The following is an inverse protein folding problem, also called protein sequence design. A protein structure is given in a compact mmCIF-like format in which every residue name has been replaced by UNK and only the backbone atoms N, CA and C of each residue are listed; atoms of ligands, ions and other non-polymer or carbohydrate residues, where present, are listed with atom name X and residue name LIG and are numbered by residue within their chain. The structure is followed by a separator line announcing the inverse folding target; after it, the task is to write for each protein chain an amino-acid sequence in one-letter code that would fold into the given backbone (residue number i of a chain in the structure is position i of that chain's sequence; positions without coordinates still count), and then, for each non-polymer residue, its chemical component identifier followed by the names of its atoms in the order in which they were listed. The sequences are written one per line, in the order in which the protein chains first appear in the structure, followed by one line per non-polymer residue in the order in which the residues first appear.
data_IF_638777691147
#
_entry.id   IF_638777691147
#
_cell.length_a   1.000
_cell.length_b   1.000
_cell.length_c   1.000
_cell.angle_alpha   90.00
_cell.angle_beta   90.00
_cell.angle_gamma   90.00
#
_symmetry.space_group_name_H-M   'P 1'
#
loop_
_entity.id
_entity.type
_entity.pdbx_description
1 polymer ?
#
# COMPACT_ATOMS: atom_id res chain seq x y z
N UNK A 1 -3.65 -3.88 20.40
CA UNK A 1 -3.30 -4.16 18.74
C UNK A 1 -4.78 -4.22 18.41
N UNK A 2 -5.17 -3.55 16.87
CA UNK A 2 -6.43 -3.22 16.61
C UNK A 2 -6.47 -4.59 15.63
N UNK A 3 -8.39 -5.42 15.80
CA UNK A 3 -8.98 -5.78 14.75
C UNK A 3 -9.59 -5.29 14.20
N UNK A 4 -9.64 -4.94 12.94
CA UNK A 4 -10.26 -4.46 11.79
C UNK A 4 -11.70 -5.35 11.70
N UNK A 5 -13.38 -4.89 11.30
CA UNK A 5 -14.21 -5.79 10.62
C UNK A 5 -14.28 -4.23 9.91
N UNK A 6 -13.97 -4.96 8.65
CA UNK A 6 -14.33 -4.13 7.15
C UNK A 6 -15.49 -4.23 6.32
N UNK A 7 -16.08 -4.15 5.76
CA UNK A 7 -16.52 -4.45 4.55
C UNK A 7 -15.66 -3.95 2.98
N UNK A 8 -16.01 -5.09 2.24
CA UNK A 8 -15.21 -4.00 0.91
C UNK A 8 -14.56 -5.30 0.35
N UNK A 9 -13.28 -5.27 -0.42
CA UNK A 9 -12.35 -6.00 -1.21
C UNK A 9 -11.50 -6.40 -0.76
N UNK A 10 -10.42 -7.27 -1.12
CA UNK A 10 -9.04 -7.69 -1.76
C UNK A 10 -8.51 -7.02 -2.61
N UNK A 11 -7.40 -5.82 -2.72
CA UNK A 11 -7.05 -5.61 -3.93
C UNK A 11 -5.16 -6.34 -3.92
N UNK A 12 -5.20 -6.89 -4.81
CA UNK A 12 -4.20 -7.91 -4.96
C UNK A 12 -2.99 -6.75 -5.14
N UNK A 13 -1.94 -6.78 -4.16
CA UNK A 13 -0.27 -6.49 -4.74
C UNK A 13 -0.23 -6.76 -6.12
N UNK A 14 -0.20 -7.39 -6.72
CA UNK A 14 0.32 -7.70 -7.94
C UNK A 14 -1.01 -7.61 -9.06
N UNK A 15 -0.30 -8.21 -10.08
CA UNK A 15 -1.12 -8.15 -11.70
C UNK A 15 -1.23 -6.50 -12.05
N UNK A 16 -2.28 -6.52 -13.68
CA UNK A 16 -2.07 -5.50 -13.93
C UNK A 16 -2.98 -4.45 -13.61
N UNK A 17 -3.49 -4.54 -12.51
CA UNK A 17 -4.64 -3.61 -11.79
C UNK A 17 -3.68 -3.81 -10.50
N UNK A 18 -3.34 -4.61 -10.15
CA UNK A 18 -2.85 -4.53 -8.65
C UNK A 18 -2.33 -3.25 -7.87
N UNK A 19 -1.85 -2.94 -6.85
CA UNK A 19 -1.36 -2.35 -6.38
C UNK A 19 -0.24 -1.56 -6.27
N UNK A 20 0.66 -2.23 -6.66
CA UNK A 20 1.90 -2.08 -7.32
C UNK A 20 1.76 -1.26 -8.28
N UNK A 21 1.22 -1.92 -9.58
CA UNK A 21 1.15 -1.47 -10.89
C UNK A 21 0.05 -0.18 -10.97
N UNK A 22 -0.81 0.24 -10.13
CA UNK A 22 -1.19 1.21 -9.88
C UNK A 22 -0.60 2.55 -9.58
N UNK A 23 0.13 1.85 -8.13
CA UNK A 23 1.19 3.44 -7.98
C UNK A 23 1.89 3.90 -8.88
N UNK A 24 2.58 2.64 -9.79
CA UNK A 24 3.50 3.12 -11.06
C UNK A 24 2.38 3.57 -12.10
N UNK A 25 1.68 3.62 -12.57
CA UNK A 25 0.59 3.94 -13.58
C UNK A 25 0.30 5.09 -13.42
N UNK A 26 -0.32 5.54 -12.11
CA UNK A 26 -0.69 6.84 -11.59
C UNK A 26 0.73 7.62 -11.02
N UNK A 27 1.60 7.53 -11.09
CA UNK A 27 2.88 8.16 -10.91
C UNK A 27 2.65 8.74 -9.41
N UNK A 28 2.80 7.52 -8.44
CA UNK A 28 2.67 7.79 -6.99
C UNK A 28 4.25 7.58 -6.25
N UNK A 29 5.22 8.93 -6.81
CA UNK A 29 6.28 8.48 -6.63
C UNK A 29 6.79 8.27 -5.08
N UNK A 30 5.68 9.06 -3.91
CA UNK A 30 5.88 8.98 -2.42
C UNK A 30 4.90 8.12 -1.51
N UNK A 31 4.79 6.89 -2.50
CA UNK A 31 3.39 5.84 -1.94
C UNK A 31 4.04 4.14 -2.22
N UNK A 32 4.10 3.86 -0.83
CA UNK A 32 4.84 2.83 -0.58
C UNK A 32 4.04 1.51 -1.02
N UNK A 33 3.90 0.47 -2.18
CA UNK A 33 2.37 -0.43 -2.53
C UNK A 33 2.86 -1.35 -1.30
N UNK A 34 4.05 -1.62 -0.86
CA UNK A 34 3.90 -2.58 0.88
C UNK A 34 3.19 -2.29 1.69
N UNK A 35 3.13 -0.79 2.23
CA UNK A 35 2.58 -0.46 3.27
C UNK A 35 1.33 0.25 3.05
N UNK A 36 -0.02 0.17 2.47
CA UNK A 36 -0.51 1.19 2.29
C UNK A 36 -1.46 2.01 2.97
N UNK A 37 -1.09 1.33 4.25
CA UNK A 37 -1.97 2.36 5.42
C UNK A 37 -0.97 3.54 5.84
N UNK A 38 -0.22 3.85 5.59
CA UNK A 38 1.09 4.95 5.70
C UNK A 38 0.15 6.14 5.38
N UNK A 39 0.15 7.10 6.28
CA UNK A 39 -0.73 8.31 6.15
C UNK A 39 -0.44 9.04 4.66
N UNK A 40 0.87 8.99 4.33
CA UNK A 40 1.31 9.76 2.95
C UNK A 40 0.76 9.02 1.84
N UNK A 41 0.88 7.80 2.07
CA UNK A 41 0.57 6.35 1.11
C UNK A 41 -0.89 6.58 0.71
N UNK A 42 -2.00 6.57 1.78
CA UNK A 42 -3.69 6.82 1.60
C UNK A 42 -3.37 7.56 1.26
N UNK A 43 -3.08 8.72 1.85
CA UNK A 43 -3.27 10.49 1.07
C UNK A 43 -3.49 10.40 -0.29
N UNK A 44 -2.15 9.71 -0.73
CA UNK A 44 -1.64 10.04 -1.88
C UNK A 44 -2.69 9.09 -2.94
N UNK A 45 -3.42 7.46 -2.47
CA UNK A 45 -4.10 6.44 -3.20
C UNK A 45 -5.36 7.21 -3.18
N UNK A 46 -6.29 8.16 -2.08
CA UNK A 46 -7.45 8.93 -1.69
C UNK A 46 -7.20 9.94 -3.07
N UNK A 47 -5.93 10.64 -3.16
CA UNK A 47 -6.46 11.79 -3.71
C UNK A 47 -6.05 11.51 -5.65
N UNK A 48 -5.49 10.13 -5.50
CA UNK A 48 -5.46 9.90 -7.24
C UNK A 48 -6.93 9.54 -7.53
N UNK A 49 -7.49 8.49 -6.88
CA UNK A 49 -8.92 8.15 -7.05
C UNK A 49 -9.99 9.14 -6.80
N UNK A 50 -9.93 10.31 -6.36
CA UNK A 50 -10.66 11.20 -6.32
C UNK A 50 -10.57 12.04 -7.61
N UNK A 51 -9.34 11.91 -8.21
CA UNK A 51 -8.95 12.50 -9.94
C UNK A 51 -9.37 11.07 -11.04
N UNK A 52 -9.59 10.35 -10.68
CA UNK A 52 -9.66 9.17 -11.41
C UNK A 52 -11.07 8.48 -11.38
N UNK A 53 -11.43 9.00 -10.30
CA UNK A 53 -13.16 7.92 -10.18
C UNK A 53 -13.86 8.65 -9.12
N UNK A 54 -14.19 10.17 -9.56
CA UNK A 54 -14.85 10.92 -8.96
C UNK A 54 -16.23 10.93 -8.33
N UNK A 55 -16.97 10.37 -9.23
CA UNK A 55 -18.16 9.73 -9.29
C UNK A 55 -18.64 8.58 -8.76
N UNK A 56 -17.67 7.71 -8.25
CA UNK A 56 -17.92 6.46 -7.56
C UNK A 56 -17.31 6.96 -6.12
N UNK A 57 -16.51 7.41 -6.01
CA UNK A 57 -16.20 8.01 -4.70
C UNK A 57 -17.62 9.14 -4.03
N UNK A 58 -18.19 9.99 -4.92
CA UNK A 58 -18.86 10.96 -4.37
C UNK A 58 -20.12 9.87 -4.12
N UNK A 59 -20.50 8.89 -4.11
CA UNK A 59 -21.39 8.26 -3.92
C UNK A 59 -21.18 7.36 -2.30
N UNK A 60 -19.59 7.00 -1.84
CA UNK A 60 -19.27 6.54 -0.75
C UNK A 60 -19.98 7.29 0.32
N UNK A 61 -20.32 7.05 1.51
CA UNK A 61 -20.67 7.51 2.65
C UNK A 61 -19.14 8.01 3.19
N UNK A 62 -18.53 7.22 3.06
CA UNK A 62 -17.30 7.54 4.19
C UNK A 62 -16.17 7.43 3.13
N UNK A 63 -14.82 8.08 3.28
CA UNK A 63 -13.39 7.95 2.76
C UNK A 63 -13.49 6.30 2.97
N UNK A 64 -12.85 5.89 1.82
CA UNK A 64 -12.21 4.36 1.96
C UNK A 64 -11.10 4.39 2.61
N UNK A 65 -11.17 3.56 3.11
CA UNK A 65 -9.89 3.23 4.22
C UNK A 65 -9.18 1.70 3.68
N UNK A 66 -7.64 2.28 3.60
CA UNK A 66 -7.00 0.69 3.34
C UNK A 66 -6.65 0.20 4.37
N UNK A 67 -6.77 -0.74 4.44
CA UNK A 67 -6.15 -1.76 5.68
C UNK A 67 -5.19 -2.92 5.37
N UNK A 68 -4.46 -3.16 6.06
CA UNK A 68 -3.17 -4.12 5.61
C UNK A 68 -3.73 -5.46 6.92
N UNK A 69 -3.12 -6.79 6.95
CA UNK A 69 -2.82 -7.56 7.72
C UNK A 69 -1.78 -7.98 8.07
N UNK A 70 -1.29 -7.58 8.88
CA UNK A 70 0.20 -7.54 10.06
C UNK A 70 0.35 -8.48 11.12
N UNK A 71 0.91 -9.16 10.95
CA UNK A 71 1.21 -9.30 12.24
C UNK A 71 2.76 -9.66 12.64
N UNK A 72 3.79 -8.64 13.92
CA UNK A 72 5.10 -8.11 13.83
C UNK A 72 5.95 -9.85 14.08
N UNK A 73 4.97 -10.28 14.63
CA UNK A 73 5.49 -11.86 15.19
C UNK A 73 5.94 -12.75 14.00
N UNK A 74 5.13 -12.70 13.11
CA UNK A 74 5.23 -13.25 11.38
C UNK A 74 6.43 -13.16 11.02
N UNK A 75 7.06 -14.37 10.77
CA UNK A 75 9.30 -14.32 10.52
C UNK A 75 8.45 -15.15 8.84
N UNK A 76 7.87 -15.64 8.69
CA UNK A 76 7.58 -15.98 7.04
C UNK A 76 7.76 -14.99 6.04
N UNK A 77 8.10 -15.78 4.89
CA UNK A 77 8.54 -14.60 3.56
C UNK A 77 7.78 -13.42 3.38
N UNK A 78 6.28 -14.04 3.87
CA UNK A 78 5.02 -13.03 3.11
C UNK A 78 5.27 -12.21 4.56
N UNK A 79 5.96 -11.76 5.41
CA UNK A 79 5.51 -11.07 6.76
C UNK A 79 5.44 -9.69 6.53
N UNK A 80 6.86 -9.03 5.81
CA UNK A 80 6.97 -8.05 4.70
C UNK A 80 5.63 -7.58 3.88
N UNK A 81 5.18 -8.44 3.03
CA UNK A 81 4.24 -8.09 2.12
C UNK A 81 3.33 -9.26 1.98
N UNK A 82 1.86 -9.48 2.30
CA UNK A 82 0.79 -9.98 2.46
C UNK A 82 0.77 -9.45 0.68
N UNK A 83 -0.01 -10.99 0.13
CA UNK A 83 -0.35 -11.14 -1.14
C UNK A 83 -1.29 -9.98 -1.47
N UNK A 84 -2.31 -9.04 -1.11
CA UNK A 84 -3.24 -8.13 -0.93
C UNK A 84 -3.48 -7.54 0.18
N UNK A 85 -3.70 -5.87 -0.11
CA UNK A 85 -4.19 -5.54 1.56
C UNK A 85 -6.16 -5.52 0.82
N UNK A 86 -6.63 -4.73 1.59
CA UNK A 86 -7.99 -4.58 2.36
C UNK A 86 -8.12 -3.43 1.56
N UNK A 87 -9.52 -2.62 0.97
CA UNK A 87 -10.15 -1.51 0.52
C UNK A 87 -11.77 -1.75 1.10
N UNK A 88 -11.97 -0.77 2.14
CA UNK A 88 -12.91 -1.06 2.82
C UNK A 88 -13.65 0.30 3.18
N UNK A 89 -14.67 0.32 2.69
CA UNK A 89 -16.12 1.29 2.57
C UNK A 89 -16.56 1.60 3.86
N UNK A 90 -17.08 0.72 4.75
CA UNK A 90 -17.22 0.65 6.07
C UNK A 90 -16.06 -0.27 6.73
N UNK A 91 -15.79 0.15 8.05
CA UNK A 91 -14.52 -0.14 8.61
C UNK A 91 -14.78 0.09 10.21
N UNK A 92 -14.59 -0.64 10.78
CA UNK A 92 -14.89 -0.59 12.69
C UNK A 92 -13.86 -1.27 13.15
N UNK A 93 -13.22 -0.54 13.96
CA UNK A 93 -11.87 -1.21 14.61
C UNK A 93 -12.55 -1.42 16.18
N UNK A 94 -11.83 -2.53 16.25
CA UNK A 94 -12.24 -3.46 17.36
C UNK A 94 -11.02 -3.06 18.41
N UNK A 95 -11.35 -2.47 19.76
CA UNK A 95 -10.13 -2.16 20.51
C UNK A 95 -9.72 -3.10 21.45
N UNK A 96 -8.63 -3.54 21.85
CA UNK A 96 -7.88 -4.42 22.60
C UNK A 96 -8.67 -4.40 24.29
N UNK A 97 -9.51 -5.49 24.65
CA UNK A 97 -10.39 -5.31 25.91
C UNK A 97 -8.85 -5.50 27.14
N UNK A 98 -8.39 -3.98 27.85
CA UNK A 98 -7.72 -4.04 28.61
C UNK A 98 -6.54 -3.44 28.64
N UNK A 99 -6.25 -2.14 26.88
CA UNK A 99 -5.42 -1.29 27.15
C UNK A 99 -5.76 0.01 27.69
N UNK A 100 -6.23 0.20 28.78
CA UNK A 100 -6.24 1.30 29.45
C UNK A 100 -5.01 1.55 30.22
N UNK A 101 -4.96 3.06 29.57
CA UNK A 101 -4.09 3.76 30.34
C UNK A 101 -4.24 3.99 31.47
N UNK A 102 -3.19 3.14 32.72
CA UNK A 102 -3.53 3.90 34.24
C UNK A 102 -2.87 4.93 34.32
N UNK A 103 -3.51 6.02 34.04
CA UNK A 103 -3.69 7.79 34.41
C UNK A 103 -4.02 8.52 33.50
N UNK A 104 -5.35 8.46 32.99
CA UNK A 104 -5.95 9.90 32.79
C UNK A 104 -7.21 10.37 33.45
N UNK A 105 -7.28 10.69 34.61
CA UNK A 105 -9.03 11.52 35.00
C UNK A 105 -9.13 12.51 33.72
N UNK A 106 -9.89 11.43 32.81
CA UNK A 106 -10.87 11.87 32.00
C UNK A 106 -11.39 11.43 30.90
N UNK A 107 -13.13 11.46 30.94
CA UNK A 107 -14.41 10.94 30.87
C UNK A 107 -14.06 10.53 29.49
N UNK A 108 -14.04 8.78 29.23
CA UNK A 108 -14.37 8.24 28.02
C UNK A 108 -14.76 6.71 27.91
N UNK A 109 -16.07 6.31 27.74
CA UNK A 109 -16.57 5.12 27.94
C UNK A 109 -15.96 4.55 26.92
N UNK A 110 -15.22 3.55 27.47
CA UNK A 110 -14.73 2.76 27.00
C UNK A 110 -14.10 1.35 27.43
N UNK A 111 -14.08 1.21 28.86
CA UNK A 111 -13.93 -0.45 29.26
C UNK A 111 -15.25 -1.55 29.26
N UNK A 112 -15.62 -1.37 28.42
CA UNK A 112 -17.22 -2.30 28.58
C UNK A 112 -16.73 -3.49 27.26
N UNK A 113 -16.54 -4.76 27.56
CA UNK A 113 -17.03 -5.80 26.89
C UNK A 113 -17.43 -5.19 25.77
N UNK A 114 -16.76 -5.64 24.38
CA UNK A 114 -17.13 -5.15 22.90
C UNK A 114 -18.14 -6.59 22.75
N UNK A 115 -19.74 -6.51 23.28
CA UNK A 115 -20.61 -7.31 22.92
C UNK A 115 -21.66 -6.60 21.65
N UNK A 116 -20.76 -6.27 20.61
CA UNK A 116 -21.38 -6.38 19.69
C UNK A 116 -22.16 -7.75 18.75
N UNK A 117 -23.60 -7.47 19.15
CA UNK A 117 -24.24 -8.83 18.67
C UNK A 117 -23.93 -8.92 17.36
N UNK A 118 -23.77 -10.27 16.49
CA UNK A 118 -23.67 -10.10 15.05
C UNK A 118 -24.62 -9.66 14.47
N UNK A 119 -25.83 -10.16 15.34
CA UNK A 119 -27.42 -9.28 14.52
C UNK A 119 -26.94 -8.18 14.22
N UNK A 120 -26.87 -7.08 15.13
CA UNK A 120 -26.72 -6.01 15.03
C UNK A 120 -25.59 -5.35 13.83
N UNK A 121 -24.95 -6.36 13.63
CA UNK A 121 -23.75 -5.92 12.82
C UNK A 121 -24.22 -5.91 11.46
N UNK A 122 -24.87 -7.38 11.11
CA UNK A 122 -25.17 -8.03 10.06
C UNK A 122 -26.74 -7.99 9.93
N UNK A 123 -27.24 -7.49 10.10
CA UNK A 123 -29.22 -6.67 10.00
C UNK A 123 -28.68 -6.12 8.97
N UNK A 124 -28.53 -4.81 8.55
CA UNK A 124 -28.42 -4.02 7.45
C UNK A 124 -27.72 -3.92 5.96
N UNK A 125 -28.41 -3.47 5.16
CA UNK A 125 -27.24 -3.07 4.07
C UNK A 125 -26.37 -2.81 4.70
N UNK A 126 -25.07 -3.54 4.30
CA UNK A 126 -23.75 -2.68 5.11
C UNK A 126 -23.67 -1.09 4.51
N UNK A 127 -24.01 -0.65 4.07
CA UNK A 127 -23.58 0.52 3.19
C UNK A 127 -25.07 0.89 2.52
N UNK A 128 -25.66 2.19 2.20
CA UNK A 128 -26.90 2.41 1.10
C UNK A 128 -26.42 1.66 -0.22
N UNK A 129 -27.55 1.43 -0.85
CA UNK A 129 -27.60 0.84 -3.01
C UNK A 129 -26.86 1.28 -3.16
N UNK A 130 -26.35 3.06 -2.91
CA UNK A 130 -25.96 3.59 -4.19
C UNK A 130 -24.21 3.65 -4.00
N UNK A 131 -24.22 3.31 -2.73
CA UNK A 131 -22.44 3.03 -2.22
C UNK A 131 -22.04 1.73 -2.59
N UNK A 132 -23.18 0.02 -2.42
CA UNK A 132 -22.91 -0.79 -2.45
C UNK A 132 -22.61 -0.65 -4.07
N UNK A 133 -23.00 -0.20 -4.77
CA UNK A 133 -23.10 -0.58 -6.48
C UNK A 133 -21.78 0.11 -6.69
N UNK A 134 -21.19 1.35 -5.62
CA UNK A 134 -19.99 2.38 -5.84
C UNK A 134 -19.00 1.75 -5.67
N UNK A 135 -19.11 0.80 -4.99
CA UNK A 135 -17.78 0.03 -3.85
C UNK A 135 -17.57 -1.35 -4.90
N UNK A 136 -19.06 -1.67 -5.78
CA UNK A 136 -18.54 -2.94 -6.60
C UNK A 136 -17.88 -2.64 -7.67
N UNK A 137 -18.25 -0.94 -8.19
CA UNK A 137 -17.62 -0.99 -9.58
C UNK A 137 -15.95 -0.44 -9.19
N UNK A 138 -15.99 -0.54 -8.02
CA UNK A 138 -14.39 0.04 -7.91
C UNK A 138 -13.50 -1.51 -7.76
N UNK A 139 -14.51 -2.18 -7.16
CA UNK A 139 -13.91 -3.65 -6.95
C UNK A 139 -13.52 -3.82 -8.37
N UNK A 140 -14.79 -3.98 -9.61
CA UNK A 140 -13.98 -4.62 -10.41
C UNK A 140 -13.42 -3.95 -11.63
N UNK A 141 -13.23 -2.58 -11.04
CA UNK A 141 -12.11 -2.09 -11.45
C UNK A 141 -10.76 -2.14 -11.60
N UNK A 142 -10.51 -2.11 -9.89
CA UNK A 142 -9.13 -2.78 -9.45
C UNK A 142 -8.99 -3.78 -9.20
N UNK A 143 -9.89 -4.71 -9.19
CA UNK A 143 -9.65 -5.64 -8.41
C UNK A 143 -10.75 -7.11 -8.60
N UNK A 144 -10.88 -6.92 -10.36
CA UNK A 144 -11.90 -8.08 -11.29
C UNK A 144 -11.96 -9.31 -10.40
N UNK A 145 -12.96 -10.06 -10.24
CA UNK A 145 -12.65 -11.32 -9.75
C UNK A 145 -12.65 -11.62 -8.40
N UNK A 146 -12.57 -10.12 -7.84
CA UNK A 146 -12.46 -10.60 -5.76
C UNK A 146 -13.58 -10.04 -5.54
N UNK A 147 -13.75 -10.95 -3.99
CA UNK A 147 -15.00 -11.63 -3.54
C UNK A 147 -14.74 -9.63 -2.53
N UNK A 148 -16.52 -9.25 -2.92
CA UNK A 148 -17.00 -7.72 -2.00
C UNK A 148 -17.84 -8.67 -0.54
N UNK A 149 -17.54 -8.21 0.17
CA UNK A 149 -17.98 -8.65 1.44
C UNK A 149 -17.54 -8.46 2.69
N UNK A 150 -17.93 -8.65 3.94
CA UNK A 150 -17.47 -8.41 5.15
C UNK A 150 -16.28 -9.30 5.08
N UNK A 151 -15.13 -8.68 6.02
CA UNK A 151 -13.81 -8.73 6.50
C UNK A 151 -13.82 -8.73 7.61
N UNK A 152 -12.61 -9.60 8.45
CA UNK A 152 -12.28 -9.35 9.88
C UNK A 152 -10.88 -9.19 9.33
N UNK A 153 -9.54 -8.62 9.92
CA UNK A 153 -8.31 -8.23 9.78
C UNK A 153 -7.80 -7.95 11.11
N UNK A 154 -6.94 -8.68 11.24
CA UNK A 154 -5.54 -8.74 12.08
C UNK A 154 -4.89 -7.60 11.60
N UNK A 155 -4.31 -6.46 12.76
CA UNK A 155 -3.19 -5.28 12.19
C UNK A 155 -2.25 -5.71 13.78
N UNK A 156 -0.94 -5.90 13.55
CA UNK A 156 -0.54 -5.97 14.93
C UNK A 156 0.37 -5.05 15.24
N UNK A 157 0.37 -3.67 14.13
CA UNK A 157 1.42 -2.57 13.91
C UNK A 157 0.56 -1.86 13.31
N UNK A 158 -0.45 -0.92 13.36
CA UNK A 158 -0.92 -0.21 12.28
C UNK A 158 -0.12 1.07 12.12
N UNK A 159 0.67 1.48 13.12
CA UNK A 159 1.69 2.55 13.36
C UNK A 159 2.84 1.90 13.03
N UNK A 160 3.49 0.89 12.43
CA UNK A 160 4.78 0.43 11.69
C UNK A 160 5.83 1.97 11.90
N UNK A 161 6.31 1.51 12.60
CA UNK A 161 7.48 2.42 12.71
C UNK A 161 8.07 2.77 11.21
N UNK A 162 8.42 3.96 11.19
CA UNK A 162 9.10 4.48 9.61
C UNK A 162 10.02 5.16 10.15
N UNK A 163 11.84 4.56 9.86
CA UNK A 163 12.78 5.66 9.77
C UNK A 163 12.48 7.14 8.86
N UNK A 164 12.33 8.03 9.30
CA UNK A 164 12.23 9.68 8.49
C UNK A 164 13.64 9.45 8.21
N UNK A 165 14.12 9.28 6.57
CA UNK A 165 15.10 9.26 5.87
C UNK A 165 15.64 11.03 6.50
N UNK A 166 16.45 11.30 6.88
CA UNK A 166 16.60 12.52 7.39
C UNK A 166 17.87 13.32 6.17
N UNK A 167 17.47 12.78 4.85
CA UNK A 167 18.62 13.26 3.82
C UNK A 167 17.93 14.23 3.54
N UNK A 168 17.24 14.76 3.49
CA UNK A 168 15.93 15.91 2.90
C UNK A 168 16.12 17.35 3.40
N UNK A 169 16.95 17.63 4.10
CA UNK A 169 16.96 18.58 5.55
C UNK A 169 18.14 19.24 5.70
N UNK A 170 18.32 20.53 5.07
CA UNK A 170 19.20 21.61 5.49
C UNK A 170 20.89 21.19 5.09
N UNK A 171 21.44 21.48 4.18
CA UNK A 171 22.89 21.44 3.61
C UNK A 171 22.89 22.78 4.24
N UNK A 172 23.10 23.59 5.36
CA UNK A 172 23.42 24.68 5.91
C UNK A 172 24.95 25.06 4.81
N UNK A 173 24.82 26.04 3.73
CA UNK A 173 25.74 26.44 3.27
C UNK A 173 25.93 27.42 4.27
N UNK A 174 27.71 27.55 5.55
CA UNK A 174 27.60 28.33 6.30
C UNK A 174 28.81 28.67 5.13
N UNK A 175 28.12 30.12 5.03
CA UNK A 175 29.74 31.08 4.26
C UNK A 175 30.35 31.97 4.84
N UNK A 176 30.98 31.54 6.12
CA UNK A 176 31.87 32.47 6.95
C UNK A 176 32.33 31.88 8.06
N UNK A 177 33.74 31.61 7.40
CA UNK A 177 35.29 31.43 8.00
C UNK A 177 35.87 32.23 7.84
N UNK A 178 36.55 33.04 7.56
CA UNK A 178 37.64 33.63 7.14
C UNK A 178 38.60 33.90 7.96
N UNK A 179 40.01 32.81 7.11
CA UNK A 179 41.21 32.92 7.63
C UNK A 179 42.32 32.90 7.26
N UNK A 180 42.76 34.06 6.99
CA UNK A 180 44.03 33.97 6.68
C UNK A 180 44.98 33.49 7.60
N UNK A 181 46.07 32.81 7.47
CA UNK A 181 47.48 32.89 6.57
C UNK A 181 48.63 31.97 6.75
N UNK A 182 48.84 31.22 5.85
CA UNK A 182 50.53 31.89 5.72
C UNK A 182 51.46 30.79 4.38
N UNK A 183 52.23 31.43 3.59
CA UNK A 183 52.84 30.69 2.83
C UNK A 183 53.53 29.87 3.15
N UNK A 184 54.21 28.64 2.68
CA UNK A 184 55.28 27.70 2.71
C UNK A 184 54.88 26.41 1.51
N UNK A 185 56.00 27.53 0.75
CA UNK A 185 56.21 26.95 -0.60
C UNK A 185 57.04 25.23 -0.41
N UNK A 186 56.92 24.66 -1.06
CA UNK A 186 57.36 22.82 -0.55
C UNK A 186 57.07 21.99 -1.89
N UNK A 187 57.50 22.08 -2.75
CA UNK A 187 57.82 20.84 -3.81
C UNK A 187 57.90 19.49 -3.60
N UNK A 188 57.05 18.76 -3.88
CA UNK A 188 57.21 17.38 -3.93
C UNK A 188 56.00 16.49 -4.45
N UNK A 189 56.40 16.01 -5.99
CA UNK A 189 55.11 15.43 -7.03
C UNK A 189 55.18 13.94 -6.37
N UNK A 190 54.01 13.47 -6.10
CA UNK A 190 53.52 12.38 -6.22
C UNK A 190 51.98 12.23 -7.12
N UNK A 191 52.40 11.63 -8.08
CA UNK A 191 51.37 11.14 -9.26
C UNK A 191 50.22 10.45 -8.47
N UNK A 192 49.05 10.55 -8.74
CA UNK A 192 48.01 9.56 -8.16
C UNK A 192 46.96 9.29 -9.07
N UNK A 193 47.34 8.06 -10.21
CA UNK A 193 46.87 7.64 -11.05
C UNK A 193 44.94 7.37 -10.52
N UNK A 194 44.02 8.19 -11.78
CA UNK A 194 42.84 8.15 -11.29
C UNK A 194 42.50 6.64 -12.78
N UNK A 195 42.81 5.78 -12.06
CA UNK A 195 41.82 4.30 -12.80
C UNK A 195 40.22 4.58 -12.52
N UNK A 196 39.56 4.83 -13.86
CA UNK A 196 37.92 4.55 -13.47
C UNK A 196 37.88 2.99 -13.92
N UNK A 197 37.56 2.72 -13.12
CA UNK A 197 37.38 1.26 -13.14
C UNK A 197 35.72 0.88 -13.18
N UNK A 198 35.49 1.06 -14.47
CA UNK A 198 33.96 0.99 -15.31
C UNK A 198 34.15 -0.90 -15.33
N UNK A 199 33.47 -1.56 -14.48
CA UNK A 199 33.20 -3.00 -14.99
C UNK A 199 31.97 -3.03 -14.44
N UNK A 200 31.00 -2.42 -14.72
CA UNK A 200 29.55 -3.02 -14.83
C UNK A 200 29.12 -3.50 -16.01
N UNK A 201 29.19 -5.13 -16.09
CA UNK A 201 28.58 -5.96 -16.65
C UNK A 201 27.12 -5.57 -16.61
N UNK A 202 26.45 -5.35 -17.96
CA UNK A 202 24.85 -5.10 -17.85
C UNK A 202 23.93 -6.76 -17.41
N UNK A 203 23.38 -7.31 -16.57
CA UNK A 203 22.78 -8.12 -16.65
C UNK A 203 22.10 -8.82 -17.79
N UNK A 204 22.17 -10.14 -18.52
CA UNK A 204 21.34 -10.34 -19.19
C UNK A 204 20.20 -10.58 -19.33
N UNK A 205 19.34 -9.79 -20.28
CA UNK A 205 17.95 -9.65 -20.42
C UNK A 205 17.25 -11.20 -20.64
N UNK A 206 16.50 -11.84 -20.22
CA UNK A 206 16.02 -13.17 -20.77
C UNK A 206 14.95 -13.03 -22.02
N UNK A 207 15.54 -13.09 -23.62
CA UNK A 207 15.95 -13.31 -24.51
C UNK A 207 13.72 -14.18 -24.35
N UNK A 208 12.81 -13.27 -25.03
CA UNK A 208 11.55 -13.30 -25.27
C UNK A 208 11.51 -15.16 -25.85
N UNK A 209 10.83 -15.73 -25.08
CA UNK A 209 10.77 -17.46 -25.27
C UNK A 209 9.16 -17.07 -26.16
N UNK A 210 9.21 -17.14 -27.74
CA UNK A 210 8.21 -17.22 -28.36
C UNK A 210 7.39 -18.43 -28.15
N UNK A 211 6.13 -18.57 -27.39
CA UNK A 211 5.45 -19.51 -26.86
C UNK A 211 4.93 -19.72 -28.04
N UNK A 212 5.49 -20.83 -28.97
CA UNK A 212 4.79 -21.70 -29.98
C UNK A 212 3.68 -22.81 -29.33
N UNK A 213 2.60 -22.46 -29.78
CA UNK A 213 1.56 -22.88 -29.45
C UNK A 213 1.16 -24.27 -30.55
N UNK A 214 0.99 -25.60 -29.63
CA UNK A 214 0.77 -27.02 -30.14
C UNK A 214 -0.32 -26.75 -31.27
N UNK A 215 -0.18 -27.25 -32.26
CA UNK A 215 -1.40 -27.52 -33.45
C UNK A 215 -2.02 -28.59 -33.08
N UNK A 216 -2.85 -28.75 -31.71
CA UNK A 216 -3.80 -29.82 -31.38
C UNK A 216 -5.04 -29.72 -30.64
N UNK A 217 -5.39 -28.31 -31.10
CA UNK A 217 -6.44 -27.16 -30.38
C UNK A 217 -7.95 -27.02 -31.79
N UNK A 218 -6.94 -26.75 -32.71
CA UNK A 218 -7.76 -26.43 -34.08
C UNK A 218 -8.84 -27.41 -35.03
N UNK A 219 -9.29 -27.89 -33.90
CA UNK A 219 -10.81 -28.92 -34.53
C UNK A 219 -12.24 -29.02 -34.25
N UNK A 220 -11.97 -28.15 -32.95
CA UNK A 220 -13.95 -27.76 -32.81
C UNK A 220 -14.58 -26.86 -33.36
N UNK A 221 -14.32 -26.08 -34.46
CA UNK A 221 -15.27 -24.81 -34.79
C UNK A 221 -15.34 -24.46 -36.10
N UNK A 222 -15.48 -25.80 -36.85
CA UNK A 222 -16.14 -26.03 -38.42
C UNK A 222 -17.37 -26.46 -38.87
N UNK A 223 -18.11 -26.32 -38.73
CA UNK A 223 -19.42 -26.84 -39.06
C UNK A 223 -20.75 -26.21 -38.94
N UNK A 224 -21.34 -25.52 -39.00
CA UNK A 224 -22.93 -24.92 -39.79
C UNK A 224 -23.04 -25.18 -40.66
N UNK A 225 -24.66 -25.19 -41.25
CA UNK A 225 -25.34 -24.88 -42.67
C UNK A 225 -25.19 -25.75 -43.88
N UNK A 226 -25.69 -27.17 -43.47
CA UNK A 226 -26.85 -27.16 -44.57
C UNK A 226 -27.82 -28.49 -44.08
#
# INVERSE_FOLDING_TARGET
MPVYMLYGFRWPRAGFTGIRVYVVLHNLEDATAEYIQQPLTTSLLLSSFQKTDPEILSRLPNSLRFIEQYDPEDTSDEAVSKPFAYVGAKVISIPEVGGGEEGGDGGGSGGGETSWKPEDIFHEEPLGKDAMEAITELRDKYAAGERLGWWIVYNGDPERWFPVDEEEGEGSYDEDEEGEYYYGDGDGDRDGDYASDRTQTPPETPSSATMRLPERLTRLFARRTA
#
